data_IF_274483305907
#
_entry.id   IF_274483305907
#
_cell.length_a   1.000
_cell.length_b   1.000
_cell.length_c   1.000
_cell.angle_alpha   90.00
_cell.angle_beta   90.00
_cell.angle_gamma   90.00
#
_symmetry.space_group_name_H-M   'P 1'
#
loop_
_entity.id
_entity.type
_entity.pdbx_description
1 polymer ?
#
# COMPACT_ATOMS: atom_id res chain seq x y z
N UNK A 1 12.00 9.13 -14.89
CA UNK A 1 10.55 9.16 -14.61
C UNK A 1 9.50 10.09 -15.72
N UNK A 2 8.66 8.95 -16.56
CA UNK A 2 8.01 9.40 -17.49
C UNK A 2 6.71 9.67 -16.94
N UNK A 3 5.88 8.83 -16.30
CA UNK A 3 4.45 9.40 -15.74
C UNK A 3 4.17 8.25 -14.00
N UNK A 4 3.79 9.09 -13.65
CA UNK A 4 2.93 8.98 -12.35
C UNK A 4 1.42 8.07 -12.27
N UNK A 5 1.05 7.47 -11.94
CA UNK A 5 -0.23 6.67 -11.41
C UNK A 5 -0.36 6.61 -9.74
N UNK A 6 -1.55 7.00 -9.19
CA UNK A 6 -1.26 7.05 -7.81
C UNK A 6 -2.64 6.39 -7.33
N UNK A 7 -2.48 5.31 -6.61
CA UNK A 7 -3.80 4.76 -6.01
C UNK A 7 -3.86 5.11 -4.69
N UNK A 8 -5.34 5.65 -4.19
CA UNK A 8 -5.13 5.88 -2.38
C UNK A 8 -6.16 4.05 -2.27
N UNK A 9 -5.19 3.62 -1.17
CA UNK A 9 -5.61 2.25 -0.47
C UNK A 9 -6.38 2.55 1.00
N UNK A 10 -7.73 2.02 0.72
CA UNK A 10 -8.53 2.21 1.76
C UNK A 10 -8.15 1.34 3.17
N UNK A 11 -8.16 1.64 4.30
CA UNK A 11 -7.22 0.98 5.38
C UNK A 11 -8.92 -0.48 5.53
N UNK A 12 -8.35 -1.73 6.04
CA UNK A 12 -9.27 -2.52 6.10
C UNK A 12 -9.78 -2.39 7.93
N UNK A 13 -10.87 -2.76 8.07
CA UNK A 13 -11.28 -2.89 9.24
C UNK A 13 -11.79 -4.05 9.61
N UNK A 14 -11.02 -4.18 11.47
CA UNK A 14 -11.47 -5.69 11.56
C UNK A 14 -11.96 -5.79 12.78
N UNK A 15 -12.91 -6.19 13.30
CA UNK A 15 -13.70 -6.04 14.21
C UNK A 15 -13.81 -7.79 15.09
N UNK A 16 -12.69 -7.60 16.31
CA UNK A 16 -12.09 -8.49 17.42
C UNK A 16 -13.41 -9.38 18.72
N UNK A 17 -14.12 -10.22 18.78
CA UNK A 17 -14.66 -10.53 19.80
C UNK A 17 -14.35 -10.99 20.86
N UNK A 18 -14.31 -10.59 21.62
CA UNK A 18 -13.27 -11.10 23.09
C UNK A 18 -14.43 -11.21 24.63
N UNK A 19 -14.09 -12.04 25.35
CA UNK A 19 -15.34 -12.40 26.78
C UNK A 19 -15.64 -11.19 27.06
N UNK A 20 -15.12 -10.07 27.26
CA UNK A 20 -14.68 -8.86 28.12
C UNK A 20 -15.47 -7.49 27.08
N UNK A 21 -15.51 -7.46 25.87
CA UNK A 21 -16.34 -6.87 24.85
C UNK A 21 -15.81 -7.40 23.38
N UNK A 22 -16.36 -6.31 22.29
CA UNK A 22 -16.05 -5.74 21.32
C UNK A 22 -14.97 -4.90 20.90
N UNK A 23 -13.77 -5.38 20.61
CA UNK A 23 -12.75 -4.45 20.03
C UNK A 23 -12.67 -4.13 18.56
N UNK A 24 -12.97 -2.96 17.98
CA UNK A 24 -12.76 -2.32 17.10
C UNK A 24 -11.04 -2.22 15.75
N UNK A 25 -10.77 -2.40 15.11
CA UNK A 25 -9.32 -2.24 14.76
C UNK A 25 -9.24 -2.09 13.19
N UNK A 26 -8.48 -1.11 12.49
CA UNK A 26 -8.25 -0.28 11.53
C UNK A 26 -6.44 -0.44 11.16
N UNK A 27 -6.36 -1.10 9.74
CA UNK A 27 -5.05 -0.82 9.29
C UNK A 27 -4.87 0.81 8.81
N UNK A 28 -3.40 1.12 8.85
CA UNK A 28 -3.24 2.36 8.36
C UNK A 28 -3.82 2.36 6.91
N UNK A 29 -4.42 3.64 6.11
CA UNK A 29 -4.57 4.03 5.01
C UNK A 29 -2.88 4.36 4.55
N UNK A 30 -2.75 4.07 3.27
CA UNK A 30 -1.58 4.24 2.87
C UNK A 30 -1.92 4.48 1.02
N UNK A 31 -1.16 5.44 0.46
CA UNK A 31 -1.09 5.73 -0.64
C UNK A 31 -0.44 5.13 -1.95
N UNK A 32 -0.64 4.54 -2.27
CA UNK A 32 0.16 4.08 -3.76
C UNK A 32 0.68 4.54 -4.80
N UNK A 33 1.96 4.46 -5.32
CA UNK A 33 2.11 5.28 -6.52
C UNK A 33 2.83 3.91 -7.31
N UNK A 34 2.45 4.30 -9.01
CA UNK A 34 3.08 3.13 -9.63
C UNK A 34 3.60 4.37 -10.60
N UNK A 35 4.78 3.96 -10.64
CA UNK A 35 5.84 4.28 -11.58
C UNK A 35 6.24 4.12 -13.17
N UNK A 36 6.11 5.25 -13.95
CA UNK A 36 6.80 4.88 -15.40
C UNK A 36 8.31 5.30 -15.47
N UNK A 37 9.17 4.77 -15.90
CA UNK A 37 10.09 5.21 -16.16
C UNK A 37 10.22 4.93 -17.48
N UNK A 38 11.51 5.77 -18.46
CA UNK A 38 11.91 5.73 -19.63
C UNK A 38 12.39 4.31 -20.15
N UNK A 39 12.51 3.65 -21.59
CA UNK A 39 13.24 2.81 -21.58
C UNK A 39 14.46 2.92 -21.45
N UNK A 40 14.87 1.46 -20.97
CA UNK A 40 16.21 1.37 -20.72
C UNK A 40 16.75 1.53 -19.14
N UNK A 41 16.08 2.09 -18.36
CA UNK A 41 15.96 2.85 -16.76
C UNK A 41 15.66 1.50 -16.09
N UNK A 42 16.22 0.96 -14.89
CA UNK A 42 15.55 0.02 -14.04
C UNK A 42 15.98 0.90 -12.64
N UNK A 43 15.00 0.57 -11.86
CA UNK A 43 15.35 0.26 -10.07
C UNK A 43 16.33 -0.52 -9.05
N UNK A 44 17.23 -0.03 -8.76
CA UNK A 44 18.40 -1.00 -8.33
C UNK A 44 17.85 -1.79 -7.25
N UNK A 45 16.54 -1.14 -6.39
CA UNK A 45 16.24 -1.86 -4.99
C UNK A 45 15.50 -2.80 -5.80
N UNK A 46 14.56 -2.92 -6.87
CA UNK A 46 14.03 -4.23 -7.10
C UNK A 46 14.61 -5.21 -8.30
N UNK A 47 15.86 -5.06 -8.00
CA UNK A 47 16.61 -5.86 -9.45
C UNK A 47 17.11 -7.13 -8.71
N UNK A 48 16.77 -7.18 -7.90
CA UNK A 48 17.73 -8.57 -6.85
C UNK A 48 16.47 -8.94 -5.63
N UNK A 49 15.31 -9.10 -6.64
CA UNK A 49 14.12 -9.66 -5.74
C UNK A 49 14.30 -11.02 -6.52
#
# INVERSE_FOLDING_TARGET
VEKVRTINVRPDRSTKFTKTGIQHGKTNAVKKAIVQLAEGETIDLYSNM
#
